data_IF_240774082603
#
_entry.id   IF_240774082603
#
_cell.length_a   1.000
_cell.length_b   1.000
_cell.length_c   1.000
_cell.angle_alpha   90.00
_cell.angle_beta   90.00
_cell.angle_gamma   90.00
#
_symmetry.space_group_name_H-M   'P 1'
#
loop_
_entity.id
_entity.type
_entity.pdbx_description
1 polymer ?
#
# COMPACT_ATOMS: atom_id res chain seq x y z
N UNK A 1 32.19 12.71 6.58
CA UNK A 1 31.42 11.82 5.29
C UNK A 1 30.28 11.10 5.55
N UNK A 2 30.14 10.45 6.73
CA UNK A 2 28.67 9.77 7.16
C UNK A 2 27.85 11.11 7.36
N UNK A 3 28.17 12.23 8.27
CA UNK A 3 27.74 13.25 8.49
C UNK A 3 26.98 13.99 7.05
N UNK A 4 27.99 13.75 5.93
CA UNK A 4 27.39 14.68 4.53
C UNK A 4 26.65 14.08 3.98
N UNK A 5 26.20 12.48 4.38
CA UNK A 5 25.39 11.62 3.45
C UNK A 5 23.86 11.78 4.44
N UNK A 6 23.91 11.98 5.84
CA UNK A 6 22.33 12.33 6.42
C UNK A 6 22.40 13.38 6.06
N UNK A 7 23.42 14.30 6.42
CA UNK A 7 22.53 15.92 6.43
C UNK A 7 22.75 16.93 5.04
N UNK A 8 23.43 16.65 4.26
CA UNK A 8 23.47 16.97 3.07
C UNK A 8 22.71 16.29 1.88
N UNK A 9 22.49 14.40 1.88
CA UNK A 9 22.69 13.79 1.02
C UNK A 9 20.76 13.56 1.62
N UNK A 10 20.40 13.55 2.57
CA UNK A 10 19.34 13.10 3.02
C UNK A 10 19.05 11.24 2.57
N UNK A 11 20.08 10.51 2.67
CA UNK A 11 20.22 9.11 2.36
C UNK A 11 20.16 8.33 3.74
N UNK A 12 19.28 7.02 4.24
CA UNK A 12 19.52 6.31 4.79
C UNK A 12 21.28 6.07 4.99
N UNK A 13 21.75 5.81 5.92
CA UNK A 13 23.11 5.90 6.43
C UNK A 13 23.62 4.60 6.71
N UNK A 14 22.42 4.17 7.34
CA UNK A 14 22.38 2.60 7.88
C UNK A 14 22.74 1.39 7.07
N UNK A 15 22.89 1.08 5.86
CA UNK A 15 23.39 0.14 4.82
C UNK A 15 24.94 0.80 4.21
N UNK A 16 25.83 1.78 4.58
CA UNK A 16 26.62 2.36 4.07
C UNK A 16 27.74 1.30 5.29
N UNK A 17 28.55 0.73 4.08
CA UNK A 17 29.97 0.28 4.73
C UNK A 17 30.87 1.13 5.53
N UNK A 18 30.76 0.98 6.79
CA UNK A 18 31.67 2.17 8.10
C UNK A 18 32.80 1.99 7.46
N UNK A 19 34.02 2.34 6.25
CA UNK A 19 35.45 2.05 7.13
C UNK A 19 36.31 2.04 7.97
N UNK A 20 36.44 1.34 8.27
CA UNK A 20 37.46 0.92 9.70
C UNK A 20 38.94 2.21 9.63
N UNK A 21 39.12 3.08 10.07
CA UNK A 21 40.04 4.15 9.95
C UNK A 21 41.44 3.82 10.95
N UNK A 22 40.87 2.62 12.04
CA UNK A 22 41.98 2.34 12.90
C UNK A 22 43.02 1.63 11.89
N UNK A 23 41.84 -0.30 11.15
CA UNK A 23 42.70 -0.61 10.27
C UNK A 23 43.51 -0.32 9.33
N UNK A 24 42.92 0.92 8.88
CA UNK A 24 43.64 1.68 7.68
C UNK A 24 45.33 2.51 8.19
N UNK A 25 45.20 2.96 9.76
CA UNK A 25 46.13 3.54 9.94
C UNK A 25 47.35 2.52 10.55
N UNK A 26 46.52 1.49 10.87
CA UNK A 26 47.91 0.68 11.86
C UNK A 26 48.06 -0.34 10.83
N UNK A 27 47.19 -1.10 10.63
CA UNK A 27 47.01 -2.72 10.18
C UNK A 27 47.53 -2.35 8.04
N UNK A 28 47.39 -0.75 7.74
CA UNK A 28 47.39 -0.85 6.39
C UNK A 28 46.44 -1.62 5.02
N UNK A 29 45.05 -1.48 5.98
CA UNK A 29 44.18 -2.59 5.58
C UNK A 29 43.92 -2.41 4.17
N UNK A 30 43.72 -2.79 3.22
CA UNK A 30 43.59 -2.82 1.60
C UNK A 30 41.98 -2.87 1.40
N UNK A 31 41.18 -4.12 2.05
CA UNK A 31 39.57 -3.33 2.47
C UNK A 31 39.21 -2.58 2.36
N UNK A 32 39.89 -2.33 3.64
CA UNK A 32 39.19 -0.86 4.37
C UNK A 32 39.63 0.72 3.66
N UNK A 33 40.88 0.55 3.26
CA UNK A 33 41.46 1.60 2.56
C UNK A 33 40.57 1.64 0.86
N UNK A 34 39.71 0.52 0.55
CA UNK A 34 38.86 0.51 -0.79
C UNK A 34 37.28 1.11 -0.46
N UNK A 35 37.01 0.78 0.96
CA UNK A 35 35.69 1.07 1.46
C UNK A 35 35.88 2.55 0.98
N UNK A 36 36.96 3.29 2.06
CA UNK A 36 36.99 4.48 1.73
C UNK A 36 36.77 5.35 0.74
N UNK A 37 37.92 4.76 0.02
CA UNK A 37 37.46 5.09 -2.01
C UNK A 37 35.95 5.27 -2.62
N UNK A 38 35.88 3.76 -2.35
CA UNK A 38 34.34 3.84 -2.72
C UNK A 38 33.31 5.14 -2.34
N UNK A 39 33.17 5.26 -0.92
CA UNK A 39 32.69 5.99 -0.33
C UNK A 39 32.73 7.13 -1.12
N UNK A 40 33.96 7.90 -1.12
CA UNK A 40 34.65 9.49 -1.53
C UNK A 40 33.97 9.53 -2.98
N UNK A 41 34.20 8.51 -3.90
CA UNK A 41 33.67 8.69 -4.96
C UNK A 41 32.22 8.77 -5.12
N UNK A 42 30.99 7.93 -4.45
CA UNK A 42 29.75 8.04 -4.96
C UNK A 42 29.51 9.53 -3.92
N UNK A 43 30.55 9.87 -3.16
CA UNK A 43 30.00 11.34 -2.60
C UNK A 43 30.25 12.40 -3.63
N UNK A 44 31.51 12.53 -4.14
CA UNK A 44 32.02 13.48 -5.49
C UNK A 44 30.88 13.23 -6.75
N UNK A 45 30.44 11.93 -6.98
CA UNK A 45 28.76 12.22 -7.87
C UNK A 45 27.76 12.37 -7.40
N UNK A 46 27.41 12.17 -5.99
CA UNK A 46 26.23 12.89 -5.53
C UNK A 46 26.34 14.39 -4.95
N UNK A 47 27.53 14.95 -5.18
CA UNK A 47 27.12 16.19 -4.58
C UNK A 47 26.54 17.48 -5.73
N UNK A 48 26.88 18.83 -5.24
CA UNK A 48 26.40 20.01 -6.13
C UNK A 48 26.99 19.65 -6.75
N UNK A 49 28.59 19.54 -7.43
CA UNK A 49 29.80 20.07 -8.37
C UNK A 49 29.99 18.61 -8.85
N UNK A 50 28.83 17.99 -9.07
CA UNK A 50 28.69 16.47 -9.85
C UNK A 50 29.11 16.37 -11.03
N UNK A 51 28.72 17.00 -12.26
CA UNK A 51 29.31 17.55 -13.69
C UNK A 51 31.01 17.49 -13.37
N UNK A 52 31.56 18.46 -12.38
CA UNK A 52 33.06 18.57 -12.70
C UNK A 52 33.45 16.83 -12.38
N UNK A 53 33.01 16.02 -11.56
CA UNK A 53 33.34 14.97 -11.35
C UNK A 53 33.16 13.75 -12.40
N UNK A 54 31.96 14.10 -12.90
CA UNK A 54 31.50 13.09 -14.26
C UNK A 54 32.33 13.71 -15.24
N UNK A 55 32.50 14.33 -15.65
CA UNK A 55 33.43 15.06 -16.63
C UNK A 55 35.25 14.52 -16.82
N UNK A 56 35.77 14.28 -15.17
CA UNK A 56 36.68 13.98 -14.95
C UNK A 56 36.95 12.46 -15.08
N UNK A 57 35.56 11.91 -14.37
CA UNK A 57 35.37 10.36 -14.72
C UNK A 57 35.84 9.75 -16.39
N UNK A 58 34.85 10.81 -17.30
CA UNK A 58 34.79 10.28 -18.51
C UNK A 58 35.87 10.83 -19.61
N UNK A 59 36.78 11.36 -18.80
CA UNK A 59 38.29 11.79 -19.33
C UNK A 59 39.48 10.56 -19.36
N UNK A 60 38.60 9.58 -18.40
CA UNK A 60 39.65 8.46 -18.04
C UNK A 60 39.30 7.72 -19.67
N UNK A 61 40.25 6.44 -19.27
CA UNK A 61 39.95 5.04 -20.52
C UNK A 61 38.77 4.56 -20.18
N UNK A 62 38.33 3.91 -21.18
CA UNK A 62 37.01 3.41 -21.09
C UNK A 62 37.01 1.95 -19.98
N UNK A 63 38.78 2.02 -20.22
CA UNK A 63 38.61 0.09 -19.01
C UNK A 63 38.35 0.46 -17.58
N UNK A 64 38.81 1.85 -17.38
CA UNK A 64 39.39 2.74 -15.88
C UNK A 64 37.65 3.53 -15.74
N UNK A 65 36.98 3.78 -16.67
CA UNK A 65 35.50 4.33 -16.79
C UNK A 65 34.42 2.97 -16.36
N UNK A 66 34.76 1.90 -16.73
CA UNK A 66 33.98 0.86 -16.44
C UNK A 66 34.32 0.09 -14.86
N UNK A 67 35.66 0.35 -14.59
CA UNK A 67 35.91 0.04 -13.15
C UNK A 67 35.10 0.45 -12.32
N UNK A 68 35.64 1.81 -12.75
CA UNK A 68 34.58 3.30 -11.39
C UNK A 68 33.16 3.45 -11.61
N UNK A 69 32.49 3.39 -12.73
CA UNK A 69 30.86 2.73 -12.72
C UNK A 69 30.49 2.15 -11.75
N UNK A 70 31.07 0.61 -11.95
CA UNK A 70 30.81 -0.72 -11.75
C UNK A 70 30.84 -0.24 -9.70
N UNK A 71 31.65 0.38 -9.99
CA UNK A 71 32.19 0.59 -7.97
C UNK A 71 31.43 1.44 -7.60
N UNK A 72 30.88 2.51 -8.39
CA UNK A 72 29.74 3.47 -7.63
C UNK A 72 28.58 3.05 -8.01
N UNK A 73 28.49 1.92 -8.73
CA UNK A 73 26.55 1.20 -8.89
C UNK A 73 26.64 0.23 -7.48
N UNK A 74 27.58 -0.37 -7.21
CA UNK A 74 27.98 -1.41 -6.55
C UNK A 74 27.53 -0.58 -4.97
N UNK A 75 27.63 0.11 -4.68
CA UNK A 75 27.81 1.19 -3.72
C UNK A 75 25.94 1.71 -3.43
N UNK A 76 25.81 2.35 -4.64
CA UNK A 76 24.54 2.69 -4.88
C UNK A 76 23.14 2.03 -4.34
N UNK A 77 23.37 0.40 -5.02
CA UNK A 77 22.66 -0.36 -4.94
C UNK A 77 22.80 -0.98 -3.74
N UNK A 78 23.38 -0.69 -2.30
CA UNK A 78 23.51 -0.93 -1.24
C UNK A 78 22.93 0.45 -0.41
N UNK A 79 22.79 1.39 -0.59
CA UNK A 79 22.07 3.00 -0.63
C UNK A 79 20.70 2.83 -1.03
N UNK A 80 20.30 2.01 -1.92
CA UNK A 80 19.39 2.10 -2.79
C UNK A 80 17.76 1.15 -2.11
N UNK A 81 18.15 1.28 -0.96
CA UNK A 81 16.76 -0.05 -0.49
C UNK A 81 15.51 1.20 -0.32
N UNK A 82 15.70 1.86 -0.80
CA UNK A 82 14.21 2.55 -1.60
C UNK A 82 14.10 3.31 -2.59
N UNK A 83 13.16 3.03 -3.57
CA UNK A 83 12.75 1.86 -4.81
C UNK A 83 13.06 2.12 -6.33
N UNK A 84 14.51 2.53 -6.11
CA UNK A 84 15.28 2.75 -7.63
C UNK A 84 15.85 1.52 -8.13
N UNK A 85 15.72 0.56 -8.07
CA UNK A 85 16.03 -0.80 -7.75
C UNK A 85 15.82 -1.13 -9.88
N UNK A 86 14.77 -0.65 -11.00
CA UNK A 86 14.90 -0.84 -11.40
C UNK A 86 15.40 0.23 -12.86
N UNK A 87 16.09 1.12 -12.72
CA UNK A 87 17.03 2.11 -13.85
C UNK A 87 18.26 0.85 -13.51
N UNK A 88 18.81 0.07 -12.95
CA UNK A 88 19.89 -0.36 -12.81
C UNK A 88 20.25 -1.28 -13.83
N UNK A 89 18.87 -2.26 -14.23
CA UNK A 89 18.83 -3.61 -14.92
C UNK A 89 18.76 -3.00 -16.88
N UNK A 90 18.75 -1.29 -16.82
CA UNK A 90 18.23 -1.00 -17.74
C UNK A 90 19.53 -0.90 -18.61
N UNK A 91 20.89 -0.54 -17.92
CA UNK A 91 21.79 0.13 -18.52
C UNK A 91 22.93 -1.09 -19.09
N UNK A 92 22.51 -2.29 -18.86
CA UNK A 92 22.62 -3.49 -19.16
C UNK A 92 22.69 -4.36 -20.44
N UNK A 93 20.90 -3.70 -20.90
CA UNK A 93 20.42 -4.33 -22.11
C UNK A 93 20.57 -4.21 -23.29
N UNK A 94 20.79 -4.64 -24.46
CA UNK A 94 20.55 -3.88 -25.96
C UNK A 94 19.40 -3.21 -26.05
N UNK A 95 19.33 -2.39 -27.13
CA UNK A 95 18.02 -1.48 -27.46
C UNK A 95 16.99 -2.65 -27.88
N UNK A 96 17.12 -4.04 -28.23
CA UNK A 96 16.16 -4.74 -28.70
C UNK A 96 16.01 -5.56 -27.28
N UNK A 97 16.53 -5.89 -26.36
CA UNK A 97 15.80 -6.58 -25.17
C UNK A 97 15.39 -5.54 -23.93
N UNK A 98 15.53 -4.49 -24.07
CA UNK A 98 14.72 -3.17 -23.93
C UNK A 98 13.19 -3.14 -24.79
N UNK A 99 13.30 -3.22 -26.02
CA UNK A 99 12.03 -3.53 -26.31
C UNK A 99 11.14 -4.83 -25.73
N UNK A 100 11.50 -6.04 -26.15
CA UNK A 100 10.96 -7.01 -25.64
C UNK A 100 10.50 -7.10 -24.21
N UNK A 101 11.42 -6.31 -23.59
CA UNK A 101 10.68 -6.22 -21.63
C UNK A 101 9.32 -5.24 -21.79
N UNK A 102 9.74 -3.74 -22.58
CA UNK A 102 9.05 -3.08 -22.96
C UNK A 102 7.47 -3.33 -22.73
N UNK A 103 7.50 -4.14 -24.25
CA UNK A 103 6.50 -5.26 -24.60
C UNK A 103 5.99 -6.11 -23.94
N UNK A 104 6.40 -6.86 -22.71
CA UNK A 104 6.43 -8.34 -22.14
C UNK A 104 5.81 -7.21 -20.77
N UNK A 105 5.98 -6.08 -20.70
CA UNK A 105 5.60 -5.33 -19.02
C UNK A 105 4.40 -4.46 -19.87
N UNK A 106 3.93 -4.35 -20.90
CA UNK A 106 2.61 -3.89 -21.26
C UNK A 106 1.80 -4.44 -21.55
N UNK A 107 1.92 -6.41 -21.79
CA UNK A 107 1.36 -7.08 -22.05
C UNK A 107 0.77 -7.32 -20.49
N UNK A 108 1.91 -7.57 -19.28
CA UNK A 108 1.29 -7.89 -18.35
C UNK A 108 0.65 -6.79 -17.48
N UNK A 109 0.74 -5.38 -17.53
CA UNK A 109 0.39 -4.43 -17.20
C UNK A 109 -1.46 -4.41 -17.90
N UNK A 110 -1.77 -4.66 -19.42
CA UNK A 110 -2.81 -5.00 -19.69
C UNK A 110 -3.56 -6.13 -19.19
N UNK A 111 -2.69 -7.39 -19.18
CA UNK A 111 -3.93 -8.56 -18.91
C UNK A 111 -4.15 -8.28 -17.11
N UNK A 112 -3.36 -7.32 -16.08
CA UNK A 112 -3.83 -7.13 -14.89
C UNK A 112 -4.94 -6.30 -14.89
N UNK A 113 -4.68 -5.03 -16.11
CA UNK A 113 -6.00 -4.41 -16.02
C UNK A 113 -7.21 -4.72 -16.67
N UNK A 114 -7.08 -5.86 -17.47
CA UNK A 114 -8.29 -6.65 -18.01
C UNK A 114 -8.84 -6.92 -16.56
N UNK A 115 -8.27 -7.93 -15.78
CA UNK A 115 -8.59 -8.63 -14.82
C UNK A 115 -9.01 -7.68 -13.71
N UNK A 116 -8.37 -6.39 -13.18
CA UNK A 116 -8.78 -5.72 -12.41
C UNK A 116 -10.41 -5.17 -12.88
N UNK A 117 -10.14 -4.62 -14.17
CA UNK A 117 -11.44 -4.43 -14.73
C UNK A 117 -12.55 -5.31 -14.75
N UNK A 118 -12.62 -6.71 -14.99
CA UNK A 118 -13.74 -7.79 -14.52
C UNK A 118 -13.81 -7.75 -13.75
N UNK A 119 -12.60 -7.84 -12.05
CA UNK A 119 -12.85 -7.51 -10.88
C UNK A 119 -14.23 -7.02 -10.49
N UNK A 120 -13.79 -5.72 -10.65
CA UNK A 120 -14.29 -3.91 -10.26
C UNK A 120 -15.73 -4.77 -10.88
N UNK A 121 -16.18 -5.10 -11.98
CA UNK A 121 -17.66 -5.21 -12.87
C UNK A 121 -18.33 -5.86 -11.92
N UNK A 122 -17.52 -7.32 -11.55
CA UNK A 122 -17.94 -8.28 -10.41
C UNK A 122 -18.74 -7.68 -9.00
N UNK A 123 -17.75 -6.78 -8.72
CA UNK A 123 -18.03 -6.20 -7.34
C UNK A 123 -18.91 -5.43 -7.62
N UNK A 124 -19.18 -4.65 -8.43
CA UNK A 124 -20.31 -3.52 -9.15
C UNK A 124 -21.67 -3.96 -8.95
N UNK A 125 -21.66 -5.22 -9.52
CA UNK A 125 -22.57 -6.08 -9.84
C UNK A 125 -23.36 -6.79 -8.17
N UNK A 126 -22.05 -7.24 -7.49
CA UNK A 126 -22.52 -7.67 -6.06
C UNK A 126 -23.03 -6.92 -5.23
N UNK A 127 -22.45 -5.85 -5.25
CA UNK A 127 -22.87 -4.26 -4.48
C UNK A 127 -24.04 -4.18 -5.02
N UNK A 128 -24.69 -4.10 -6.01
CA UNK A 128 -26.04 -3.88 -6.81
C UNK A 128 -27.09 -4.88 -6.45
N UNK A 129 -26.52 -6.29 -6.04
CA UNK A 129 -27.51 -7.17 -5.90
C UNK A 129 -27.79 -7.09 -4.16
N UNK A 130 -26.45 -7.00 -3.56
CA UNK A 130 -26.96 -7.18 -2.31
C UNK A 130 -27.27 -5.61 -1.84
N UNK A 131 -27.43 -4.92 -2.72
CA UNK A 131 -28.52 -3.34 -2.01
C UNK A 131 -29.74 -3.59 -1.98
N UNK A 132 -29.84 -4.06 -3.51
CA UNK A 132 -31.67 -4.87 -3.70
C UNK A 132 -32.07 -5.91 -2.81
N UNK A 133 -31.26 -6.61 -2.08
CA UNK A 133 -31.69 -7.65 -1.08
C UNK A 133 -32.11 -7.11 0.45
N UNK A 134 -30.72 -5.45 0.93
CA UNK A 134 -30.87 -4.99 1.76
C UNK A 134 -31.90 -4.21 1.52
N UNK A 135 -32.55 -3.58 0.57
CA UNK A 135 -33.94 -2.81 0.73
C UNK A 135 -35.42 -4.07 1.02
N UNK A 136 -35.40 -5.11 0.17
CA UNK A 136 -36.15 -6.03 0.22
C UNK A 136 -36.59 -6.55 2.03
N UNK A 137 -35.39 -6.68 2.35
CA UNK A 137 -35.18 -7.50 3.74
C UNK A 137 -35.91 -6.25 4.30
N UNK A 138 -35.33 -5.05 4.39
CA UNK A 138 -35.64 -4.01 4.94
C UNK A 138 -37.60 -3.88 5.20
N UNK A 139 -37.97 -4.07 3.84
CA UNK A 139 -39.42 -3.79 4.02
C UNK A 139 -40.40 -5.15 4.12
N UNK A 140 -39.70 -6.24 4.25
CA UNK A 140 -40.67 -7.15 4.48
C UNK A 140 -40.40 -6.91 6.37
N UNK A 141 -39.11 -6.39 6.87
CA UNK A 141 -39.01 -6.16 8.56
C UNK A 141 -39.88 -5.14 8.62
N UNK A 142 -40.60 -4.26 7.83
CA UNK A 142 -41.19 -3.25 8.27
C UNK A 142 -42.95 -3.77 8.06
N UNK A 143 -42.89 -4.45 7.44
CA UNK A 143 -44.20 -5.06 6.81
C UNK A 143 -44.82 -5.94 8.12
N UNK A 144 -43.62 -6.64 8.50
CA UNK A 144 -43.57 -7.60 9.95
C UNK A 144 -43.83 -6.86 11.32
N UNK A 145 -43.12 -6.05 10.98
CA UNK A 145 -43.24 -5.03 12.49
C UNK A 145 -44.47 -4.37 12.59
N UNK A 146 -45.31 -3.81 10.97
CA UNK A 146 -46.60 -3.53 11.36
C UNK A 146 -47.76 -4.37 11.32
N UNK A 147 -47.34 -5.43 11.19
CA UNK A 147 -48.41 -6.69 11.37
C UNK A 147 -48.63 -6.82 12.85
N UNK A 148 -46.98 -7.06 13.48
CA UNK A 148 -47.33 -6.92 15.34
C UNK A 148 -47.79 -6.06 16.00
N UNK A 149 -48.01 -4.74 15.35
CA UNK A 149 -48.53 -4.07 15.70
C UNK A 149 -50.11 -3.94 15.96
N UNK A 150 -50.16 -4.45 14.60
CA UNK A 150 -51.54 -4.64 14.07
C UNK A 150 -52.60 -5.82 15.00
N UNK A 151 -51.73 -6.90 15.19
CA UNK A 151 -52.24 -8.18 16.33
C UNK A 151 -52.09 -7.23 17.31
N UNK A 152 -51.13 -6.50 18.12
CA UNK A 152 -51.31 -6.23 19.84
C UNK A 152 -52.34 -5.61 19.92
N UNK A 153 -52.66 -4.16 18.90
CA UNK A 153 -53.77 -3.77 19.33
C UNK A 153 -55.00 -4.51 19.04
N UNK A 154 -55.08 -5.57 18.39
CA UNK A 154 -56.50 -5.86 18.03
C UNK A 154 -56.10 -7.13 19.83
N UNK A 155 -55.42 -7.38 20.65
CA UNK A 155 -55.00 -8.39 21.78
C UNK A 155 -55.36 -7.36 22.66
N UNK A 156 -55.20 -6.07 22.59
CA UNK A 156 -55.39 -4.93 23.36
C UNK A 156 -56.96 -4.50 23.24
N UNK A 157 -57.83 -4.45 22.35
CA UNK A 157 -58.72 -4.06 22.24
C UNK A 157 -60.00 -5.63 22.81
N UNK A 158 -59.42 -6.28 22.36
CA UNK A 158 -59.96 -7.79 23.10
C UNK A 158 -60.37 -7.97 24.03
N UNK A 159 -59.39 -7.56 25.05
CA UNK A 159 -58.39 -7.53 25.89
C UNK A 159 -59.50 -6.49 27.22
N UNK A 160 -60.52 -5.15 26.60
CA UNK A 160 -61.03 -4.26 27.29
C UNK A 160 -62.26 -4.83 26.91
N UNK A 161 -62.43 -5.23 25.75
CA UNK A 161 -63.94 -5.66 25.57
C UNK A 161 -64.39 -7.23 26.72
N UNK A 162 -63.48 -7.69 26.45
CA UNK A 162 -63.79 -8.96 27.77
C UNK A 162 -63.81 -7.85 29.31
N UNK A 163 -63.06 -6.94 29.28
CA UNK A 163 -63.05 -6.71 31.03
C UNK A 163 -64.17 -5.58 30.59
N UNK A 164 -64.92 -5.05 30.09
CA UNK A 164 -65.87 -4.17 29.81
C UNK A 164 -67.41 -5.24 30.18
N UNK A 165 -67.73 -6.48 29.41
CA UNK A 165 -68.13 -7.18 29.42
C UNK A 165 -68.59 -7.85 30.94
N UNK A 166 -67.31 -8.08 31.73
CA UNK A 166 -67.16 -8.64 32.40
C UNK A 166 -67.95 -7.89 34.54
N UNK A 167 -66.91 -6.33 33.77
CA UNK A 167 -67.60 -5.69 34.66
C UNK A 167 -69.05 -5.08 34.26
N UNK A 168 -69.60 -5.35 33.42
CA UNK A 168 -71.04 -4.79 32.85
C UNK A 168 -72.24 -6.48 33.72
N UNK A 169 -71.53 -7.45 33.65
CA UNK A 169 -72.10 -9.01 34.20
C UNK A 169 -71.61 -8.95 36.03
N UNK A 170 -71.02 -8.28 36.46
CA UNK A 170 -71.09 -8.36 38.15
C UNK A 170 -71.90 -6.39 38.44
N UNK A 171 -71.91 -5.62 37.38
CA UNK A 171 -72.90 -4.72 37.59
C UNK A 171 -74.42 -5.04 37.72
N UNK A 172 -74.60 -6.18 37.01
CA UNK A 172 -76.45 -6.45 36.89
C UNK A 172 -76.44 -7.80 38.13
N UNK A 173 -75.42 -8.31 38.07
CA UNK A 173 -75.28 -9.35 39.28
C UNK A 173 -75.92 -8.19 40.69
N UNK A 174 -74.76 -7.40 41.16
CA UNK A 174 -74.80 -6.24 42.34
C UNK A 174 -76.43 -5.85 42.16
N UNK A 175 -77.46 -5.77 41.09
CA UNK A 175 -78.54 -5.18 40.81
C UNK A 175 -79.83 -5.95 41.35
N UNK A 176 -79.15 -7.10 41.30
CA UNK A 176 -80.44 -8.43 41.25
C UNK A 176 -80.14 -8.82 42.93
N UNK A 177 -79.20 -8.39 43.19
CA UNK A 177 -78.92 -8.36 44.98
C UNK A 177 -79.58 -7.73 46.14
N UNK A 178 -79.93 -6.18 45.10
CA UNK A 178 -80.21 -5.55 45.92
C UNK A 178 -81.94 -4.81 45.76
#
# INVERSE_FOLDING_TARGET
>A
MTQYFADVLQKPTSSLDVPDLQAIAKDHSLPATLTLCRLTLVIGVQCEKNKEFIDKIQGLSETDQHHLMKAIEQVMAKIAVAPAAQDALEASMTEDDHYYRIQSERSQIFSEKETLEKVYQALLEEHRTLQTTHDDVLSEREEAQAQLQRLRREVDTRRSEKADVMMRAEMDRLRVEL
#
